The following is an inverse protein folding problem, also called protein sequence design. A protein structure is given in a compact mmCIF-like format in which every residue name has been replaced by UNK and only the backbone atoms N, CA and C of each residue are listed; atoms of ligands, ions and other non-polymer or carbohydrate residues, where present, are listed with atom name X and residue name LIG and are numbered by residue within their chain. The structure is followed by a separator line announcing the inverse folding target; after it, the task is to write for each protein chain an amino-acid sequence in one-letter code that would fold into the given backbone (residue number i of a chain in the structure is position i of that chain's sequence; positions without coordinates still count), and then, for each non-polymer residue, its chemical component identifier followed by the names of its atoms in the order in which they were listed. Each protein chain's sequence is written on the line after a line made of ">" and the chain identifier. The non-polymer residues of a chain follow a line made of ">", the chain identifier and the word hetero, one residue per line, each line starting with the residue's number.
data_IF_476967796423
#
_entry.id   IF_476967796423
#
_cell.length_a   1.000
_cell.length_b   1.000
_cell.length_c   1.000
_cell.angle_alpha   90.00
_cell.angle_beta   90.00
_cell.angle_gamma   90.00
#
_symmetry.space_group_name_H-M   'P 1'
#
loop_
_entity.id
_entity.type
_entity.pdbx_description
1 polymer ?
#
# COMPACT_ATOMS: atom_id res chain seq x y z
N UNK A 1 -7.58 -6.99 -7.82
CA UNK A 1 -7.19 -6.46 -8.67
C UNK A 1 -7.81 -5.79 -9.86
N UNK A 2 -7.77 -5.01 -10.60
CA UNK A 2 -8.77 -4.59 -11.81
C UNK A 2 -9.08 -5.64 -12.55
N UNK A 3 -10.29 -5.84 -12.88
CA UNK A 3 -10.57 -6.55 -14.02
C UNK A 3 -9.73 -6.97 -15.55
N UNK A 4 -9.29 -6.16 -15.65
CA UNK A 4 -8.09 -6.12 -16.62
C UNK A 4 -7.41 -6.84 -16.35
N UNK A 5 -6.49 -6.68 -14.96
CA UNK A 5 -5.01 -7.12 -14.61
C UNK A 5 -5.80 -8.68 -14.25
N UNK A 6 -6.53 -8.88 -13.93
CA UNK A 6 -7.18 -10.86 -13.47
C UNK A 6 -7.37 -11.54 -14.93
N UNK A 7 -7.56 -10.88 -16.28
CA UNK A 7 -7.66 -11.49 -17.90
C UNK A 7 -6.39 -11.95 -17.68
N UNK A 8 -5.76 -11.63 -17.64
CA UNK A 8 -4.03 -12.26 -17.75
C UNK A 8 -3.33 -13.39 -16.50
N UNK A 9 -4.45 -13.66 -15.61
CA UNK A 9 -3.47 -13.55 -14.22
C UNK A 9 -3.59 -15.58 -14.66
N UNK A 10 -2.88 -16.43 -13.70
CA UNK A 10 -1.84 -17.63 -14.15
C UNK A 10 -2.67 -18.16 -12.91
N UNK A 11 -3.74 -19.29 -13.33
CA UNK A 11 -4.31 -19.78 -12.11
C UNK A 11 -3.52 -20.03 -11.33
N UNK A 12 -3.61 -20.58 -9.37
CA UNK A 12 -3.08 -20.84 -9.27
C UNK A 12 -3.78 -21.70 -7.43
N UNK A 13 -3.81 -23.13 -7.92
CA UNK A 13 -4.25 -24.21 -6.60
C UNK A 13 -3.89 -23.24 -5.41
N UNK A 14 -5.29 -23.14 -4.74
CA UNK A 14 -5.11 -22.12 -3.18
C UNK A 14 -5.58 -20.88 -3.46
N UNK A 15 -5.81 -20.16 -4.51
CA UNK A 15 -5.58 -18.90 -4.45
C UNK A 15 -6.66 -18.50 -5.20
N UNK A 16 -7.83 -17.80 -5.07
CA UNK A 16 -8.85 -17.14 -5.51
C UNK A 16 -9.02 -15.70 -5.73
N UNK A 17 -9.30 -15.67 -7.05
CA UNK A 17 -9.15 -13.68 -7.70
C UNK A 17 -10.42 -13.32 -7.44
N UNK A 18 -10.23 -12.15 -7.30
CA UNK A 18 -11.31 -11.44 -7.10
C UNK A 18 -11.31 -9.79 -7.68
N UNK A 19 -11.68 -9.25 -8.72
CA UNK A 19 -12.00 -7.89 -8.86
C UNK A 19 -12.28 -7.16 -8.33
N UNK A 20 -11.70 -6.34 -7.97
CA UNK A 20 -11.65 -5.33 -6.86
C UNK A 20 -10.63 -3.91 -7.30
N UNK A 21 -11.56 -2.67 -7.20
CA UNK A 21 -10.66 -1.37 -7.37
C UNK A 21 -10.12 -0.93 -6.06
N UNK A 22 -9.03 -0.45 -5.56
CA UNK A 22 -8.41 -0.50 -4.40
C UNK A 22 -8.87 0.68 -3.56
N UNK A 23 -9.83 1.80 -4.38
CA UNK A 23 -10.63 2.76 -3.83
C UNK A 23 -11.95 2.39 -3.40
N UNK A 24 -11.95 1.12 -3.65
CA UNK A 24 -13.42 0.69 -3.10
C UNK A 24 -13.94 0.01 -1.50
N UNK A 25 -14.51 -0.06 -0.82
CA UNK A 25 -14.67 -0.70 0.13
C UNK A 25 -14.64 -2.39 -0.02
N UNK A 26 -13.41 -2.93 1.03
CA UNK A 26 -12.87 -4.14 0.90
C UNK A 26 -13.73 -5.76 1.27
N UNK A 27 -14.28 -6.11 -0.15
CA UNK A 27 -15.43 -6.58 0.06
C UNK A 27 -15.63 -8.38 1.11
N UNK A 28 -14.08 -8.53 0.99
CA UNK A 28 -13.68 -9.90 2.23
C UNK A 28 -13.75 -8.83 3.13
N UNK A 29 -14.57 -9.22 4.14
CA UNK A 29 -14.58 -9.06 5.67
C UNK A 29 -14.01 -9.84 6.77
N UNK A 30 -13.55 -9.46 7.82
CA UNK A 30 -12.76 -9.99 9.03
C UNK A 30 -11.94 -10.98 8.40
N UNK A 31 -11.48 -10.90 7.76
CA UNK A 31 -9.93 -11.70 7.33
C UNK A 31 -8.53 -11.72 8.05
N UNK A 32 -7.65 -12.15 8.29
CA UNK A 32 -6.57 -12.14 9.74
C UNK A 32 -5.97 -10.94 9.23
N UNK A 33 -5.50 -10.62 7.55
CA UNK A 33 -4.47 -9.93 6.88
C UNK A 33 -4.77 -9.55 5.89
N UNK A 34 -4.86 -8.04 5.75
CA UNK A 34 -4.95 -7.35 4.09
C UNK A 34 -3.63 -6.47 3.66
N UNK A 35 -3.36 -7.25 3.24
CA UNK A 35 -1.34 -7.25 2.84
C UNK A 35 -1.73 -6.69 1.25
N UNK A 36 -0.98 -5.46 1.75
CA UNK A 36 -0.33 -4.51 0.28
C UNK A 36 0.67 -4.50 -0.17
N UNK A 37 1.02 -5.02 -1.61
CA UNK A 37 2.58 -4.81 -1.82
C UNK A 37 2.75 -4.14 -3.11
N UNK A 38 3.36 -2.84 -2.89
CA UNK A 38 3.62 -2.00 -4.25
C UNK A 38 2.05 -1.43 -5.00
N UNK A 39 2.00 -0.85 -3.82
CA UNK A 39 -0.05 -0.45 -4.00
C UNK A 39 0.37 1.19 -3.71
N UNK A 40 0.79 1.59 -2.62
CA UNK A 40 0.57 2.84 -2.27
C UNK A 40 1.68 3.54 -2.47
N UNK A 41 3.00 3.31 -3.02
CA UNK A 41 3.83 4.02 -4.02
C UNK A 41 3.66 4.96 -5.42
N UNK A 42 2.71 3.98 -5.43
CA UNK A 42 1.79 4.69 -7.14
C UNK A 42 0.99 5.79 -6.65
N UNK A 43 0.39 6.23 -5.45
CA UNK A 43 -0.74 6.61 -5.38
C UNK A 43 0.05 8.40 -4.48
N UNK A 44 -0.56 9.37 -4.83
CA UNK A 44 -0.59 10.14 -3.51
C UNK A 44 -0.73 10.66 -2.27
N UNK A 45 -0.75 11.06 -1.04
CA UNK A 45 -1.21 10.66 0.34
C UNK A 45 -2.73 10.79 0.47
N UNK A 46 -3.28 11.50 -0.58
CA UNK A 46 -4.65 11.41 -0.56
C UNK A 46 -5.61 10.27 -0.84
N UNK A 47 -4.87 9.56 -2.04
CA UNK A 47 -5.50 8.64 -2.35
C UNK A 47 -4.91 7.39 -2.05
N UNK A 48 -3.79 7.22 -1.45
CA UNK A 48 -3.80 6.31 -0.33
C UNK A 48 -4.07 6.33 1.00
N UNK A 49 -4.32 7.37 1.45
CA UNK A 49 -5.07 7.53 2.75
C UNK A 49 -6.53 7.12 2.57
N UNK A 50 -6.96 7.48 1.23
CA UNK A 50 -8.13 6.85 0.84
C UNK A 50 -8.56 5.29 0.17
N UNK A 51 -7.82 4.93 -0.13
CA UNK A 51 -7.35 3.43 -0.38
C UNK A 51 -7.17 2.47 1.41
N UNK A 52 -6.73 2.97 1.83
CA UNK A 52 -6.39 2.47 3.29
C UNK A 52 -7.76 2.58 4.03
N UNK A 53 -8.42 3.71 3.77
CA UNK A 53 -10.07 4.40 4.97
C UNK A 53 -10.64 3.06 3.95
N UNK A 54 -10.74 2.71 2.78
CA UNK A 54 -11.84 1.75 2.33
C UNK A 54 -11.43 0.64 3.07
N UNK A 55 -10.16 -0.14 3.62
CA UNK A 55 -10.22 -1.45 3.87
C UNK A 55 -10.86 -1.07 5.25
N UNK A 56 -10.34 -0.39 6.35
CA UNK A 56 -11.48 -0.26 8.05
C UNK A 56 -12.79 -0.41 7.47
N UNK A 57 -13.71 -0.45 6.87
CA UNK A 57 -14.55 -1.19 7.32
C UNK A 57 -14.77 -2.73 7.38
N UNK A 58 -14.17 -3.39 6.81
CA UNK A 58 -14.01 -4.39 6.31
C UNK A 58 -13.31 -5.35 7.48
N UNK A 59 -12.36 -5.10 8.13
CA UNK A 59 -11.39 -5.16 8.99
C UNK A 59 -12.10 -5.69 10.48
N UNK A 60 -11.92 -7.19 10.75
CA UNK A 60 -12.33 -7.04 12.50
C UNK A 60 -11.56 -7.08 13.48
N UNK A 61 -11.82 -7.42 14.50
CA UNK A 61 -11.02 -6.98 16.12
C UNK A 61 -9.48 -7.30 15.96
N UNK A 62 -9.37 -9.02 15.16
CA UNK A 62 -7.77 -9.08 15.45
C UNK A 62 -7.31 -8.84 13.43
N UNK A 63 -8.16 -8.19 12.53
CA UNK A 63 -7.32 -7.91 10.95
C UNK A 63 -6.69 -7.09 11.96
N UNK A 64 -5.39 -6.96 10.41
CA UNK A 64 -3.96 -6.00 10.48
C UNK A 64 -4.07 -5.84 9.25
N UNK A 65 -3.45 -4.52 8.61
CA UNK A 65 -3.17 -4.63 7.79
C UNK A 65 -1.88 -4.90 7.14
N UNK A 66 -0.90 -4.99 6.53
CA UNK A 66 0.24 -5.28 6.22
C UNK A 66 0.61 -5.01 4.94
N UNK A 67 1.62 -3.74 5.32
CA UNK A 67 1.96 -2.96 3.81
C UNK A 67 3.79 -3.04 4.02
N UNK A 68 3.88 -3.39 2.50
CA UNK A 68 5.31 -3.95 1.80
C UNK A 68 5.50 -2.85 0.76
N UNK A 69 6.27 -1.79 0.87
CA UNK A 69 7.04 -1.04 -0.09
C UNK A 69 8.43 -0.51 0.17
N UNK A 70 9.22 0.40 -0.44
CA UNK A 70 10.10 0.31 -0.06
C UNK A 70 10.30 1.88 0.60
N UNK A 71 11.32 1.71 2.12
CA UNK A 71 11.15 2.73 2.61
C UNK A 71 12.51 3.68 2.22
N UNK A 72 12.28 4.85 2.48
CA UNK A 72 13.58 5.46 1.72
C UNK A 72 14.14 5.99 3.56
N UNK A 73 15.56 6.11 3.41
CA UNK A 73 15.52 6.89 4.80
C UNK A 73 16.20 8.04 4.62
N UNK A 74 15.66 8.73 6.17
CA UNK A 74 15.39 9.78 7.03
C UNK A 74 16.59 10.80 6.56
N UNK A 75 17.90 10.26 6.58
CA UNK A 75 19.17 11.00 6.44
C UNK A 75 19.48 10.92 5.10
N UNK A 76 20.51 12.20 4.56
CA UNK A 76 20.64 12.87 3.54
C UNK A 76 22.06 11.75 3.40
N UNK A 77 22.29 10.28 3.56
CA UNK A 77 22.83 9.44 3.23
C UNK A 77 23.20 9.41 1.27
N UNK A 78 24.37 9.46 1.27
CA UNK A 78 24.90 9.72 -0.29
C UNK A 78 24.49 8.60 -0.79
N UNK A 79 23.59 8.69 -2.07
CA UNK A 79 23.29 7.92 -3.13
C UNK A 79 24.14 6.60 -3.38
N UNK A 80 23.02 5.84 -3.12
CA UNK A 80 22.42 4.42 -3.75
C UNK A 80 21.84 5.18 -5.20
N UNK A 81 22.73 5.07 -6.02
CA UNK A 81 22.01 5.72 -7.29
C UNK A 81 20.73 4.93 -7.93
N UNK A 82 20.68 3.51 -7.51
CA UNK A 82 19.57 2.86 -7.94
C UNK A 82 18.66 3.66 -7.10
N UNK A 83 18.19 3.87 -6.24
CA UNK A 83 17.14 4.01 -5.55
C UNK A 83 16.13 5.13 -5.42
N UNK A 84 17.23 6.68 -6.02
CA UNK A 84 16.77 7.80 -6.34
C UNK A 84 16.25 7.50 -8.15
N UNK A 85 16.84 6.20 -8.93
CA UNK A 85 16.55 6.36 -9.71
C UNK A 85 15.06 5.71 -10.13
N UNK A 86 15.28 4.70 -9.23
CA UNK A 86 13.35 4.12 -8.84
C UNK A 86 12.43 5.50 -8.51
N UNK A 87 12.78 6.16 -8.03
CA UNK A 87 12.21 7.24 -7.17
C UNK A 87 11.88 8.16 -8.56
N UNK A 88 12.75 8.64 -9.26
CA UNK A 88 12.43 9.21 -10.25
C UNK A 88 11.89 8.53 -11.44
N UNK A 89 11.86 7.25 -11.62
CA UNK A 89 10.76 6.56 -12.51
C UNK A 89 9.89 6.39 -12.35
N UNK A 90 9.32 5.65 -10.69
CA UNK A 90 7.71 6.11 -10.61
C UNK A 90 6.96 7.62 -10.60
N UNK A 91 8.18 8.70 -10.66
CA UNK A 91 7.31 10.36 -10.12
C UNK A 91 7.43 10.43 -11.70
N UNK A 92 8.25 9.70 -12.60
CA UNK A 92 8.15 10.45 -14.24
C UNK A 92 7.28 9.21 -14.69
N UNK A 93 6.63 8.31 -14.44
CA UNK A 93 5.76 7.34 -14.91
C UNK A 93 4.52 6.82 -14.81
N UNK A 94 4.13 7.07 -13.17
CA UNK A 94 3.15 6.93 -12.37
C UNK A 94 2.77 8.53 -11.88
N UNK A 95 3.51 9.47 -11.55
CA UNK A 95 3.37 10.32 -10.10
C UNK A 95 2.95 9.68 -8.72
N UNK A 96 4.04 8.80 -8.74
CA UNK A 96 3.89 7.61 -7.35
C UNK A 96 5.11 8.76 -6.85
N UNK A 97 4.90 8.21 -5.39
CA UNK A 97 6.05 9.14 -4.28
C UNK A 97 6.75 7.41 -3.51
N UNK A 98 7.63 7.61 -3.70
CA UNK A 98 8.95 6.85 -2.77
C UNK A 98 8.55 7.24 -0.95
N UNK A 99 8.20 6.44 -0.24
CA UNK A 99 7.92 7.74 0.78
C UNK A 99 9.35 7.55 1.67
N UNK A 100 9.66 8.40 2.95
CA UNK A 100 10.71 8.07 3.96
C UNK A 100 9.74 7.15 5.04
N UNK A 101 10.84 6.63 6.03
CA UNK A 101 9.74 5.93 7.22
C UNK A 101 9.17 6.93 8.01
N UNK A 102 9.36 8.49 8.16
CA UNK A 102 8.45 9.60 8.91
C UNK A 102 7.65 9.98 8.08
N UNK A 103 7.54 10.08 6.13
CA UNK A 103 6.59 10.42 5.80
C UNK A 103 5.45 8.77 5.85
N UNK A 104 5.85 7.70 6.00
CA UNK A 104 4.88 6.62 5.83
C UNK A 104 4.64 6.85 7.26
N UNK A 105 4.62 6.99 8.84
CA UNK A 105 4.38 7.14 9.63
C UNK A 105 3.01 7.77 10.21
N UNK A 106 3.46 9.74 9.19
CA UNK A 106 2.88 10.51 9.15
C UNK A 106 1.41 10.05 8.11
N UNK A 107 1.55 9.15 7.08
CA UNK A 107 0.42 9.29 6.14
C UNK A 107 -0.49 7.80 7.12
N UNK A 108 0.41 7.22 7.92
CA UNK A 108 -0.45 6.05 8.74
C UNK A 108 -1.58 6.84 9.26
N UNK A 109 -0.79 7.89 10.43
CA UNK A 109 -1.09 8.63 10.92
C UNK A 109 -2.63 9.61 10.86
N UNK A 110 -2.15 9.97 9.63
CA UNK A 110 -3.78 10.38 8.93
C UNK A 110 -4.81 9.17 8.25
N UNK A 111 -3.73 8.26 8.20
CA UNK A 111 -5.23 7.24 7.31
C UNK A 111 -6.02 6.27 8.68
N UNK A 112 -5.30 6.63 10.02
CA UNK A 112 -6.01 5.88 11.20
C UNK A 112 -6.39 6.86 11.96
N UNK A 113 -7.69 6.46 12.76
CA UNK A 113 -7.88 7.12 14.29
C UNK A 113 -6.75 6.48 15.69
N UNK A 114 -6.65 5.22 15.18
CA UNK A 114 -5.47 4.07 16.38
C UNK A 114 -4.33 4.57 16.22
N UNK A 115 -4.02 4.65 17.15
CA UNK A 115 -2.34 4.76 17.94
C UNK A 115 -2.01 3.54 18.41
N UNK A 116 -1.57 2.25 17.76
CA UNK A 116 -0.70 1.47 18.03
C UNK A 116 -0.24 1.10 16.70
N UNK A 117 1.19 1.73 16.51
CA UNK A 117 1.94 1.57 15.44
C UNK A 117 3.18 0.62 15.84
N UNK A 118 2.74 -0.65 16.00
CA UNK A 118 4.27 -1.93 16.68
C UNK A 118 4.97 -1.84 15.11
N UNK A 119 5.85 -1.27 15.18
CA UNK A 119 6.86 -1.41 13.95
C UNK A 119 7.78 -1.94 13.92
N UNK A 120 7.54 -3.62 13.71
CA UNK A 120 9.00 -4.19 13.46
C UNK A 120 9.39 -4.13 12.30
#
# INVERSE_FOLDING_TARGET
>A
DIPATLESAVEVEGLEFHAHGVFEEQPIKGVKFYYLRHILHDWMDEDSIRTLKAIVPAMGTKSRVVIDEIVLHDEKMHRTTNLCVVDFTMMASLGGVERTMTAWTHLLYKSSRYTDTTLR
#
